data_IF_869389463862
#
_entry.id   IF_869389463862
#
_cell.length_a   1.000
_cell.length_b   1.000
_cell.length_c   1.000
_cell.angle_alpha   90.00
_cell.angle_beta   90.00
_cell.angle_gamma   90.00
#
_symmetry.space_group_name_H-M   'P 1'
#
loop_
_entity.id
_entity.type
_entity.pdbx_description
1 polymer ?
#
# COMPACT_ATOMS: atom_id res chain seq x y z
N UNK A 1 15.36 -30.05 -41.58
CA UNK A 1 15.65 -30.23 -39.89
C UNK A 1 15.90 -28.76 -39.48
N UNK A 2 16.99 -27.79 -39.72
CA UNK A 2 17.21 -26.54 -39.14
C UNK A 2 15.71 -25.51 -39.31
N UNK A 3 14.63 -25.59 -40.50
CA UNK A 3 14.12 -25.05 -40.90
C UNK A 3 13.02 -24.91 -39.99
N UNK A 4 12.27 -26.29 -39.72
CA UNK A 4 11.16 -26.99 -38.81
C UNK A 4 11.41 -26.52 -37.65
N UNK A 5 12.98 -26.49 -37.06
CA UNK A 5 13.25 -26.35 -35.67
C UNK A 5 12.82 -24.69 -35.53
N UNK A 6 13.69 -23.79 -36.17
CA UNK A 6 13.25 -22.05 -36.64
C UNK A 6 12.17 -22.06 -36.41
N UNK A 7 11.14 -22.54 -37.21
CA UNK A 7 9.56 -22.50 -37.03
C UNK A 7 9.03 -22.35 -35.74
N UNK A 8 9.33 -23.58 -35.35
CA UNK A 8 8.64 -24.07 -33.84
C UNK A 8 9.15 -23.03 -32.73
N UNK A 9 10.46 -22.93 -32.81
CA UNK A 9 10.84 -21.78 -31.62
C UNK A 9 10.09 -20.53 -32.38
N UNK A 10 10.16 -20.11 -33.39
CA UNK A 10 9.39 -18.86 -33.53
C UNK A 10 7.65 -18.88 -32.97
N UNK A 11 7.26 -19.72 -33.65
CA UNK A 11 5.41 -20.00 -32.60
C UNK A 11 5.63 -20.11 -31.44
N UNK A 12 6.51 -20.55 -30.57
CA UNK A 12 6.68 -20.95 -28.79
C UNK A 12 7.13 -19.25 -28.79
N UNK A 13 7.87 -18.67 -29.28
CA UNK A 13 7.97 -17.23 -29.01
C UNK A 13 6.93 -16.38 -28.85
N UNK A 14 6.48 -16.62 -30.05
CA UNK A 14 4.98 -15.41 -30.35
C UNK A 14 3.93 -16.07 -29.10
N UNK A 15 3.70 -17.41 -28.73
CA UNK A 15 2.55 -17.71 -27.90
C UNK A 15 3.13 -17.36 -26.45
N UNK A 16 4.35 -17.21 -25.69
CA UNK A 16 4.74 -16.58 -24.55
C UNK A 16 5.02 -15.02 -24.76
N UNK A 17 5.10 -14.20 -25.81
CA UNK A 17 4.72 -13.23 -25.89
C UNK A 17 3.08 -12.64 -26.31
N UNK A 18 2.31 -13.43 -26.58
CA UNK A 18 0.92 -12.87 -26.71
C UNK A 18 0.36 -13.35 -25.59
N UNK A 19 0.81 -14.39 -24.41
CA UNK A 19 0.23 -14.57 -22.88
C UNK A 19 0.71 -13.83 -22.28
N UNK A 20 2.28 -12.91 -22.39
CA UNK A 20 2.49 -12.04 -21.42
C UNK A 20 1.80 -10.89 -21.65
N UNK A 21 1.54 -10.19 -22.76
CA UNK A 21 0.71 -9.04 -23.34
C UNK A 21 -0.65 -9.47 -23.25
N UNK A 22 -1.33 -10.34 -23.19
CA UNK A 22 -3.05 -10.65 -22.81
C UNK A 22 -2.87 -10.11 -21.48
N UNK A 23 -1.88 -11.50 -20.56
CA UNK A 23 -1.82 -10.85 -19.08
C UNK A 23 -1.70 -9.39 -18.25
N UNK A 24 -0.96 -8.34 -19.58
CA UNK A 24 -0.33 -7.51 -18.73
C UNK A 24 -1.88 -6.49 -18.76
N UNK A 25 -2.13 -6.87 -20.22
CA UNK A 25 -3.33 -5.76 -20.39
C UNK A 25 -4.55 -6.02 -19.35
N UNK A 26 -4.79 -8.00 -19.24
CA UNK A 26 -5.83 -8.24 -17.98
C UNK A 26 -5.03 -7.27 -16.54
N UNK A 27 -3.94 -7.64 -15.87
CA UNK A 27 -3.79 -6.85 -14.61
C UNK A 27 -3.37 -5.12 -14.61
N UNK A 28 -3.03 -4.61 -15.57
CA UNK A 28 -2.40 -3.24 -16.24
C UNK A 28 -3.95 -2.26 -16.45
N UNK A 29 -5.10 -2.83 -17.07
CA UNK A 29 -6.01 -1.93 -17.21
C UNK A 29 -7.22 -2.90 -16.50
N UNK A 30 -7.61 -3.93 -17.01
CA UNK A 30 -9.07 -4.31 -16.19
C UNK A 30 -9.03 -4.64 -15.15
N UNK A 31 -7.97 -4.74 -14.19
CA UNK A 31 -7.87 -4.69 -12.67
C UNK A 31 -7.33 -3.19 -12.37
N UNK A 32 -7.37 -2.49 -13.06
CA UNK A 32 -7.39 -1.17 -12.14
C UNK A 32 -8.66 -0.18 -13.03
N UNK A 33 -9.76 -1.29 -13.72
CA UNK A 33 -10.53 -0.21 -14.11
C UNK A 33 -11.43 0.50 -12.43
N UNK A 34 -11.38 0.19 -11.52
CA UNK A 34 -12.23 0.72 -10.62
C UNK A 34 -10.86 2.41 -10.49
N UNK A 35 -10.04 2.53 -10.45
CA UNK A 35 -9.25 3.48 -10.45
C UNK A 35 -9.37 4.21 -11.29
N UNK A 36 -9.51 3.66 -13.03
CA UNK A 36 -10.11 4.44 -13.68
C UNK A 36 -11.21 5.64 -13.95
N UNK A 37 -11.82 4.08 -13.38
CA UNK A 37 -13.58 5.30 -13.14
C UNK A 37 -13.33 6.47 -12.32
N UNK A 38 -12.99 5.67 -10.93
CA UNK A 38 -13.06 6.60 -9.82
C UNK A 38 -12.08 8.01 -10.61
N UNK A 39 -10.65 8.15 -11.01
CA UNK A 39 -10.16 9.44 -11.77
C UNK A 39 -11.11 10.54 -12.80
N UNK A 40 -11.95 8.86 -13.20
CA UNK A 40 -12.54 9.89 -14.61
C UNK A 40 -13.93 10.69 -13.84
N UNK A 41 -14.19 10.44 -12.94
CA UNK A 41 -15.47 11.55 -12.36
C UNK A 41 -14.64 12.53 -11.41
N UNK A 42 -13.08 12.75 -11.28
CA UNK A 42 -12.38 13.92 -9.88
C UNK A 42 -12.15 14.49 -10.71
N UNK A 43 -11.90 14.79 -12.34
CA UNK A 43 -10.91 15.59 -13.20
C UNK A 43 -11.71 15.97 -14.14
N UNK A 44 -11.32 17.02 -14.40
CA UNK A 44 -12.25 17.97 -15.72
C UNK A 44 -11.87 17.62 -17.01
N UNK A 45 -11.89 18.07 -18.29
CA UNK A 45 -12.43 17.21 -19.73
C UNK A 45 -11.16 16.98 -20.63
N UNK A 46 -10.00 17.23 -19.80
CA UNK A 46 -8.38 16.39 -20.24
C UNK A 46 -8.53 15.27 -20.15
N UNK A 47 -9.31 14.79 -19.62
CA UNK A 47 -8.77 13.61 -18.88
C UNK A 47 -8.85 11.98 -19.95
N UNK A 48 -9.03 12.14 -20.96
CA UNK A 48 -8.48 11.03 -21.87
C UNK A 48 -7.10 10.98 -22.16
N UNK A 49 -6.90 12.10 -22.37
CA UNK A 49 -4.93 11.47 -22.73
C UNK A 49 -4.15 11.27 -21.46
N UNK A 50 -4.92 11.83 -20.20
CA UNK A 50 -4.22 10.83 -19.01
C UNK A 50 -4.47 9.44 -18.73
N UNK A 51 -5.93 9.29 -19.09
CA UNK A 51 -6.26 7.65 -18.94
C UNK A 51 -5.49 7.12 -20.10
N UNK A 52 -5.33 7.39 -21.12
CA UNK A 52 -4.50 6.59 -21.87
C UNK A 52 -3.03 6.32 -21.60
N UNK A 53 -2.24 7.41 -21.43
CA UNK A 53 -1.23 7.33 -20.94
C UNK A 53 -1.17 6.63 -19.45
N UNK A 54 -2.01 6.68 -18.56
CA UNK A 54 -1.76 5.86 -17.32
C UNK A 54 -2.20 4.00 -17.52
N UNK A 55 -3.02 3.80 -18.80
CA UNK A 55 -3.27 2.61 -18.69
C UNK A 55 -2.05 1.81 -19.56
N UNK A 56 -1.20 2.76 -20.91
CA UNK A 56 -0.06 2.36 -20.94
C UNK A 56 1.18 2.18 -20.14
N UNK A 57 1.06 3.14 -19.53
CA UNK A 57 2.03 3.11 -18.37
C UNK A 57 1.80 1.60 -17.41
N UNK A 58 0.42 1.05 -16.78
CA UNK A 58 0.35 0.05 -15.87
C UNK A 58 0.69 -1.16 -17.18
N UNK A 59 -0.12 -1.43 -18.21
CA UNK A 59 0.29 -2.57 -19.12
C UNK A 59 2.12 -2.50 -19.46
N UNK A 60 2.58 -1.75 -19.91
CA UNK A 60 3.91 -1.78 -20.05
C UNK A 60 4.89 -1.78 -18.56
N UNK A 61 4.31 -1.86 -17.09
CA UNK A 61 4.96 -2.22 -16.53
C UNK A 61 4.56 -3.30 -16.13
N UNK A 62 3.67 -4.16 -16.52
CA UNK A 62 3.36 -5.48 -16.35
C UNK A 62 4.15 -6.01 -17.29
N UNK A 63 4.35 -5.79 -18.35
CA UNK A 63 4.77 -6.28 -19.55
C UNK A 63 6.41 -6.29 -19.17
N UNK A 64 6.89 -6.16 -18.98
CA UNK A 64 8.25 -5.70 -18.32
C UNK A 64 8.79 -6.08 -17.22
N UNK A 65 7.89 -6.52 -16.24
CA UNK A 65 8.13 -7.70 -15.30
C UNK A 65 8.11 -8.65 -15.63
N UNK A 66 7.30 -9.39 -16.50
CA UNK A 66 6.49 -9.92 -17.01
C UNK A 66 7.90 -11.03 -18.01
N UNK A 67 8.39 -10.00 -18.66
CA UNK A 67 9.70 -10.08 -19.37
C UNK A 67 11.06 -10.47 -19.00
N UNK A 68 10.78 -9.52 -17.26
CA UNK A 68 12.24 -9.57 -16.88
C UNK A 68 12.03 -11.38 -16.24
N UNK A 69 11.06 -11.61 -15.60
CA UNK A 69 10.53 -13.06 -15.00
C UNK A 69 10.79 -14.22 -15.72
N UNK A 70 10.89 -13.62 -17.25
CA UNK A 70 10.96 -14.83 -18.12
C UNK A 70 12.64 -15.28 -18.74
N UNK A 71 13.73 -14.26 -18.06
CA UNK A 71 14.81 -14.63 -17.86
C UNK A 71 14.94 -16.16 -16.95
N UNK A 72 14.53 -15.83 -15.86
CA UNK A 72 14.68 -17.07 -14.62
C UNK A 72 13.91 -18.03 -15.34
N UNK A 73 13.02 -18.57 -16.40
CA UNK A 73 12.54 -19.19 -16.95
C UNK A 73 11.22 -19.45 -16.60
N UNK A 74 10.56 -20.70 -17.66
CA UNK A 74 9.24 -20.65 -17.76
C UNK A 74 8.37 -20.78 -16.34
N UNK A 75 8.82 -21.51 -15.28
CA UNK A 75 8.58 -22.00 -14.17
C UNK A 75 8.24 -20.68 -13.04
N UNK A 76 9.36 -19.62 -13.31
CA UNK A 76 8.95 -18.58 -12.76
C UNK A 76 8.19 -17.35 -13.58
N UNK A 77 8.10 -17.77 -14.97
CA UNK A 77 7.32 -16.71 -15.41
C UNK A 77 5.89 -17.01 -14.98
N UNK A 78 5.55 -18.65 -14.98
CA UNK A 78 4.20 -18.96 -14.65
C UNK A 78 3.78 -18.90 -13.20
N UNK A 79 4.54 -18.86 -12.39
CA UNK A 79 4.50 -18.57 -11.00
C UNK A 79 4.11 -17.24 -10.72
N UNK A 80 5.18 -16.26 -11.78
CA UNK A 80 5.02 -14.89 -11.36
C UNK A 80 3.52 -14.41 -11.60
N UNK A 81 3.21 -15.00 -13.23
CA UNK A 81 1.80 -14.92 -13.46
C UNK A 81 0.61 -14.76 -12.77
N UNK A 82 1.10 -16.02 -12.21
CA UNK A 82 -0.07 -16.62 -11.04
C UNK A 82 -0.34 -15.56 -9.52
N UNK A 83 1.05 -15.54 -8.95
CA UNK A 83 0.81 -14.45 -7.92
C UNK A 83 0.34 -13.25 -8.28
N UNK A 84 0.96 -12.51 -9.31
CA UNK A 84 0.80 -10.85 -9.74
C UNK A 84 -1.18 -10.94 -9.93
N UNK A 85 -1.46 -11.72 -10.75
CA UNK A 85 -2.96 -11.92 -10.97
C UNK A 85 -3.23 -12.06 -9.71
N UNK A 86 -2.96 -13.14 -8.83
CA UNK A 86 -3.48 -13.43 -7.82
C UNK A 86 -3.80 -12.09 -6.34
N UNK A 87 -2.80 -11.63 -6.38
CA UNK A 87 -2.57 -10.80 -5.53
C UNK A 87 -3.51 -9.35 -6.22
N UNK A 88 -3.23 -9.09 -7.70
CA UNK A 88 -3.64 -8.21 -7.69
C UNK A 88 -5.77 -7.76 -8.10
N UNK A 89 -6.04 -9.51 -8.42
CA UNK A 89 -7.03 -9.91 -7.98
C UNK A 89 -7.88 -9.13 -6.50
N UNK A 90 -7.06 -9.41 -5.60
CA UNK A 90 -7.74 -9.82 -4.10
C UNK A 90 -7.58 -7.82 -4.02
N UNK A 91 -6.25 -7.21 -4.56
CA UNK A 91 -6.33 -5.61 -4.25
C UNK A 91 -7.48 -5.01 -5.25
N UNK A 92 -8.07 -5.11 -6.37
CA UNK A 92 -8.65 -5.13 -7.27
C UNK A 92 -10.69 -4.75 -6.32
N UNK A 93 -10.72 -6.26 -5.68
CA UNK A 93 -11.54 -6.06 -5.09
C UNK A 93 -12.29 -5.22 -3.41
N UNK A 94 -10.64 -4.90 -3.20
CA UNK A 94 -10.95 -3.82 -2.42
C UNK A 94 -10.85 -2.01 -2.88
N UNK A 95 -10.53 -2.11 -3.78
CA UNK A 95 -10.39 -0.70 -4.84
C UNK A 95 -12.21 -0.68 -4.99
N UNK A 96 -12.47 -2.19 -5.47
CA UNK A 96 -14.33 -2.04 -5.97
C UNK A 96 -15.46 -2.01 -4.85
N UNK A 97 -14.78 -2.74 -3.96
CA UNK A 97 -16.11 -2.55 -2.95
C UNK A 97 -16.01 -1.99 -1.73
N UNK A 98 -14.78 -1.81 -1.68
CA UNK A 98 -14.46 -0.91 -0.55
C UNK A 98 -13.67 0.84 -0.67
N UNK A 99 -13.24 1.13 -2.28
CA UNK A 99 -12.55 2.05 -2.29
C UNK A 99 -11.56 2.82 -1.70
N UNK A 100 -10.54 1.31 -1.70
CA UNK A 100 -9.21 1.70 -0.76
C UNK A 100 -8.18 0.94 -1.47
N UNK A 101 -7.26 2.07 -1.54
CA UNK A 101 -5.83 1.85 -2.82
C UNK A 101 -5.22 1.33 -1.79
N UNK A 102 -4.56 -0.33 -2.59
CA UNK A 102 -3.74 -0.85 -1.44
C UNK A 102 -2.16 -0.57 -1.33
N UNK A 103 -1.84 1.17 -0.62
CA UNK A 103 -0.77 1.37 -0.59
C UNK A 103 -0.04 0.48 0.51
N UNK A 104 1.10 1.29 1.05
CA UNK A 104 1.66 1.04 2.17
C UNK A 104 1.24 0.59 3.54
N UNK A 105 0.42 1.78 4.31
CA UNK A 105 -0.56 1.49 5.26
C UNK A 105 -1.19 -0.12 5.50
N UNK A 106 -1.56 0.10 4.06
CA UNK A 106 -2.75 -1.11 4.00
C UNK A 106 -1.73 -2.55 4.17
N UNK A 107 -0.18 -2.20 3.49
CA UNK A 107 0.01 -3.58 3.37
C UNK A 107 0.61 -4.05 4.98
N UNK A 108 1.23 -3.03 5.38
CA UNK A 108 1.56 -3.41 6.63
C UNK A 108 0.68 -3.02 7.83
N UNK A 109 -0.34 -2.77 7.61
CA UNK A 109 -1.28 -3.65 8.28
C UNK A 109 -1.74 -4.69 8.40
N UNK A 110 -1.45 -5.38 7.08
CA UNK A 110 -2.04 -7.13 6.71
C UNK A 110 -0.80 -7.51 7.28
N UNK A 111 0.51 -7.37 7.45
CA UNK A 111 1.89 -7.70 7.86
C UNK A 111 1.81 -7.77 9.43
N UNK A 112 1.01 -6.71 9.69
CA UNK A 112 0.86 -6.75 11.24
C UNK A 112 -0.43 -7.17 11.69
N UNK A 113 -0.90 -7.85 11.56
CA UNK A 113 -2.44 -8.56 11.74
C UNK A 113 -2.03 -10.16 11.84
N UNK A 114 -2.84 -10.34 12.72
CA UNK A 114 -2.77 -12.41 13.34
C UNK A 114 -3.77 -12.55 12.10
N UNK A 115 -3.36 -13.93 11.89
CA UNK A 115 -3.35 -14.71 11.10
C UNK A 115 -5.17 -14.83 10.93
N UNK A 116 -5.63 -14.99 12.12
CA UNK A 116 -7.23 -14.96 12.59
C UNK A 116 -7.60 -13.75 12.15
N UNK A 117 -7.60 -12.93 12.07
CA UNK A 117 -8.02 -11.74 11.60
C UNK A 117 -8.19 -11.28 10.62
N UNK A 118 -7.09 -11.98 9.56
CA UNK A 118 -7.22 -12.09 8.54
C UNK A 118 -8.18 -12.69 7.67
N UNK A 119 -7.73 -14.31 7.70
CA UNK A 119 -9.04 -15.17 7.81
C UNK A 119 -10.38 -14.35 7.93
N UNK A 120 -11.10 -14.23 9.22
CA UNK A 120 -12.19 -13.57 9.59
C UNK A 120 -12.64 -12.59 8.66
N UNK A 121 -12.00 -11.77 7.80
CA UNK A 121 -12.14 -10.68 6.94
C UNK A 121 -11.94 -11.21 5.56
N UNK A 122 -11.82 -12.72 5.57
CA UNK A 122 -12.25 -13.33 4.44
C UNK A 122 -13.64 -13.78 4.09
N UNK A 123 -14.57 -12.65 3.59
CA UNK A 123 -15.82 -12.89 2.97
C UNK A 123 -15.92 -13.63 2.01
N UNK A 124 -17.28 -14.37 1.78
CA UNK A 124 -17.46 -15.22 0.87
C UNK A 124 -17.65 -14.32 -0.26
N UNK A 125 -17.65 -12.79 -0.25
CA UNK A 125 -17.31 -11.68 -1.42
C UNK A 125 -16.11 -11.91 -2.03
N UNK A 126 -15.25 -11.99 -1.20
CA UNK A 126 -13.70 -12.15 -1.46
C UNK A 126 -13.66 -13.38 -2.23
N UNK A 127 -14.26 -14.10 -1.97
CA UNK A 127 -13.71 -15.49 -2.02
C UNK A 127 -14.29 -15.85 -3.77
N UNK A 128 -15.70 -15.45 -4.01
CA UNK A 128 -16.09 -15.79 -5.39
C UNK A 128 -15.87 -14.73 -6.07
N UNK A 129 -15.68 -13.62 -5.65
CA UNK A 129 -14.43 -12.52 -6.82
C UNK A 129 -13.37 -13.14 -7.07
N UNK A 130 -12.67 -13.49 -6.56
CA UNK A 130 -10.90 -13.98 -6.80
C UNK A 130 -11.37 -14.93 -7.52
N UNK A 131 -12.51 -16.39 -7.06
CA UNK A 131 -12.43 -17.11 -8.11
C UNK A 131 -12.84 -16.86 -9.33
N UNK A 132 -13.83 -16.06 -9.78
CA UNK A 132 -14.11 -15.81 -11.01
C UNK A 132 -13.70 -15.45 -11.72
N UNK A 133 -12.33 -14.09 -10.88
CA UNK A 133 -10.82 -13.27 -11.83
C UNK A 133 -9.77 -13.80 -11.82
N UNK A 134 -9.59 -14.92 -10.97
CA UNK A 134 -8.37 -15.62 -11.02
C UNK A 134 -8.25 -16.85 -12.21
N UNK A 135 -10.03 -17.64 -12.01
CA UNK A 135 -9.93 -18.81 -12.56
C UNK A 135 -9.60 -19.14 -14.27
N UNK A 136 -10.77 -17.73 -14.54
CA UNK A 136 -10.55 -17.79 -16.15
C UNK A 136 -9.32 -17.06 -17.01
N UNK A 137 -8.54 -16.00 -16.43
CA UNK A 137 -7.37 -15.74 -17.03
C UNK A 137 -6.26 -17.24 -16.86
N UNK A 138 -6.49 -17.56 -15.96
CA UNK A 138 -5.49 -18.77 -15.56
C UNK A 138 -5.47 -19.86 -16.48
N UNK A 139 -6.64 -20.20 -16.70
CA UNK A 139 -7.36 -21.16 -17.66
C UNK A 139 -6.90 -20.89 -18.61
N UNK A 140 -6.95 -19.51 -19.29
CA UNK A 140 -6.91 -19.47 -20.70
C UNK A 140 -4.84 -19.58 -20.48
N UNK A 141 -4.26 -19.17 -19.82
CA UNK A 141 -2.95 -19.39 -19.38
C UNK A 141 -2.42 -20.81 -20.04
N UNK A 142 -3.31 -21.33 -19.31
CA UNK A 142 -2.57 -22.84 -19.27
C UNK A 142 -2.47 -23.84 -20.71
N UNK A 143 -4.11 -22.91 -21.60
CA UNK A 143 -4.09 -23.74 -22.48
C UNK A 143 -3.40 -23.13 -23.47
N UNK A 144 -2.78 -21.71 -23.68
CA UNK A 144 -2.00 -21.25 -24.78
C UNK A 144 -0.60 -21.00 -24.09
N UNK A 145 -0.04 -21.35 -23.44
CA UNK A 145 1.47 -21.66 -22.98
C UNK A 145 1.84 -22.71 -22.96
N UNK A 146 2.32 -23.20 -24.64
CA UNK A 146 3.26 -24.76 -24.53
C UNK A 146 3.84 -25.04 -23.81
N UNK A 147 4.52 -26.39 -23.73
CA UNK A 147 5.24 -27.28 -22.96
C UNK A 147 6.63 -26.44 -23.03
N UNK A 148 7.41 -25.75 -23.83
CA UNK A 148 8.36 -25.33 -24.42
C UNK A 148 9.01 -23.78 -24.40
N UNK A 149 10.30 -23.32 -23.87
CA UNK A 149 11.25 -22.42 -23.58
C UNK A 149 11.66 -21.60 -24.63
N UNK A 150 11.14 -20.38 -24.76
CA UNK A 150 11.43 -19.90 -26.27
C UNK A 150 12.95 -19.18 -25.63
N UNK A 151 14.28 -18.89 -26.47
CA UNK A 151 15.52 -18.60 -25.33
C UNK A 151 15.57 -17.40 -25.60
N UNK A 152 15.72 -16.93 -23.74
CA UNK A 152 15.89 -15.44 -23.29
C UNK A 152 16.35 -14.19 -23.91
N UNK A 153 16.94 -14.60 -25.07
CA UNK A 153 17.72 -13.61 -25.79
C UNK A 153 16.98 -13.05 -26.91
N UNK A 154 15.57 -13.73 -26.82
CA UNK A 154 14.54 -13.34 -27.93
C UNK A 154 13.49 -12.21 -27.46
N UNK A 155 13.93 -12.38 -26.13
CA UNK A 155 12.81 -11.07 -25.12
C UNK A 155 13.61 -10.13 -24.65
N UNK A 156 15.14 -9.86 -25.31
CA UNK A 156 15.35 -8.26 -25.12
C UNK A 156 15.12 -7.54 -25.99
N UNK A 157 14.67 -7.51 -27.07
CA UNK A 157 14.11 -6.60 -27.40
C UNK A 157 12.43 -6.35 -27.08
N UNK A 158 11.34 -6.56 -26.88
CA UNK A 158 10.87 -6.22 -26.17
C UNK A 158 10.87 -5.71 -24.55
N UNK A 159 12.07 -5.83 -23.83
CA UNK A 159 12.34 -5.58 -22.87
C UNK A 159 12.96 -3.79 -23.08
N UNK A 160 14.22 -3.71 -24.09
CA UNK A 160 14.28 -2.74 -24.08
C UNK A 160 12.99 -1.66 -24.72
N UNK A 161 11.79 -1.81 -25.40
CA UNK A 161 10.88 -1.07 -26.30
C UNK A 161 9.74 -1.06 -24.70
N UNK A 162 9.88 -1.81 -23.63
CA UNK A 162 9.17 -1.58 -22.20
C UNK A 162 10.32 -0.57 -21.36
N UNK A 163 11.25 -0.37 -21.81
CA UNK A 163 11.66 0.96 -21.00
C UNK A 163 12.00 1.96 -21.32
N UNK A 164 12.32 1.84 -23.33
CA UNK A 164 11.49 2.99 -23.70
C UNK A 164 10.58 3.57 -23.74
N UNK A 165 9.14 2.64 -23.62
CA UNK A 165 8.16 3.14 -23.58
C UNK A 165 7.83 3.53 -21.78
N UNK A 166 8.21 3.08 -21.34
CA UNK A 166 7.96 3.93 -19.67
C UNK A 166 8.41 4.77 -19.29
N UNK A 167 9.72 5.21 -20.08
CA UNK A 167 10.89 6.49 -19.94
C UNK A 167 9.58 7.52 -20.75
N UNK A 168 9.32 7.17 -21.70
CA UNK A 168 8.25 7.96 -22.01
C UNK A 168 6.82 8.30 -21.38
N UNK A 169 6.22 7.15 -20.63
CA UNK A 169 5.15 7.71 -19.99
C UNK A 169 5.44 8.10 -18.49
N UNK A 170 6.74 8.07 -18.21
CA UNK A 170 7.34 9.11 -16.97
C UNK A 170 7.38 10.39 -17.18
N UNK A 171 7.60 10.98 -18.29
CA UNK A 171 7.87 12.16 -18.96
C UNK A 171 6.32 12.76 -18.75
N UNK A 172 5.44 12.14 -19.55
CA UNK A 172 3.84 12.44 -19.75
C UNK A 172 3.39 12.96 -18.60
N UNK A 173 3.63 11.68 -17.48
CA UNK A 173 3.09 11.60 -16.36
C UNK A 173 3.89 12.76 -15.69
N UNK A 174 4.45 12.87 -15.77
CA UNK A 174 5.40 13.87 -14.94
C UNK A 174 4.95 15.56 -15.47
N UNK A 175 5.00 15.43 -16.80
CA UNK A 175 4.23 16.85 -17.13
C UNK A 175 2.52 17.24 -16.95
N UNK A 176 2.38 16.32 -16.62
CA UNK A 176 0.78 16.28 -16.51
C UNK A 176 0.24 16.21 -15.36
N UNK A 177 1.20 15.73 -14.14
CA UNK A 177 1.13 16.04 -13.18
C UNK A 177 1.50 17.39 -12.32
N UNK A 178 2.51 18.39 -12.91
CA UNK A 178 2.90 19.66 -12.66
C UNK A 178 1.99 19.95 -12.52
N UNK A 179 0.80 20.23 -13.08
CA UNK A 179 -0.34 21.55 -12.99
C UNK A 179 -1.39 20.98 -12.03
N UNK A 180 -1.43 19.50 -11.37
CA UNK A 180 -2.16 19.16 -9.88
C UNK A 180 -1.71 19.59 -8.92
N UNK A 181 -0.19 19.60 -9.01
CA UNK A 181 0.63 19.27 -7.80
C UNK A 181 -0.16 21.06 -6.91
N UNK A 182 -0.51 22.03 -7.25
CA UNK A 182 -0.68 22.96 -7.04
C UNK A 182 -1.60 23.26 -6.00
N UNK A 183 -3.00 22.34 -6.14
CA UNK A 183 -4.28 22.22 -5.34
C UNK A 183 -4.26 21.04 -4.57
N UNK A 184 -3.09 20.42 -4.43
CA UNK A 184 -3.22 18.98 -2.68
C UNK A 184 -2.01 19.50 -1.94
N UNK A 185 -2.50 20.49 -1.06
CA UNK A 185 -1.51 21.05 -0.05
C UNK A 185 -1.69 20.06 1.64
N UNK A 186 -2.15 18.58 1.28
CA UNK A 186 -2.52 17.54 2.28
C UNK A 186 -1.44 17.15 2.54
N UNK A 187 -0.38 17.26 2.72
CA UNK A 187 1.03 16.30 2.12
C UNK A 187 1.24 14.65 2.88
N UNK A 188 0.03 14.13 2.86
CA UNK A 188 -0.14 12.99 2.56
C UNK A 188 -0.38 11.91 1.51
N UNK A 189 -0.13 12.69 0.57
CA UNK A 189 -0.01 11.99 -0.94
C UNK A 189 1.40 12.27 -1.67
N UNK A 190 2.47 10.89 -2.57
CA UNK A 190 3.29 11.53 -3.06
C UNK A 190 3.48 12.96 -3.39
N UNK A 191 4.33 13.92 -3.68
CA UNK A 191 4.31 14.81 -3.97
C UNK A 191 4.32 14.83 -5.79
N UNK A 192 5.74 13.67 -5.64
CA UNK A 192 6.10 13.16 -6.70
C UNK A 192 5.25 11.96 -7.67
N UNK A 193 5.19 12.62 -9.36
CA UNK A 193 3.96 12.27 -10.21
C UNK A 193 3.99 10.46 -10.55
N UNK A 194 5.39 10.84 -9.88
CA UNK A 194 5.61 9.03 -10.33
C UNK A 194 5.66 8.14 -8.81
N UNK A 195 5.24 8.94 -8.05
CA UNK A 195 4.92 7.91 -6.87
C UNK A 195 3.54 7.96 -6.66
N UNK A 196 3.25 9.12 -7.42
CA UNK A 196 1.23 8.89 -7.25
C UNK A 196 0.83 7.80 -8.04
N UNK A 197 1.50 7.76 -9.26
CA UNK A 197 1.31 6.74 -10.46
C UNK A 197 1.30 5.10 -9.83
N UNK A 198 2.45 4.80 -9.13
CA UNK A 198 3.47 3.91 -8.57
C UNK A 198 2.23 3.75 -7.33
N UNK A 199 1.18 4.39 -6.25
CA UNK A 199 0.55 4.39 -5.35
C UNK A 199 -0.71 4.03 -5.80
N UNK A 200 -1.54 4.39 -6.93
CA UNK A 200 -2.49 3.92 -7.37
C UNK A 200 -2.76 2.68 -7.80
N UNK A 201 -1.67 2.33 -8.90
CA UNK A 201 -2.20 1.49 -10.05
C UNK A 201 -1.59 -0.29 -9.31
N UNK A 202 -2.30 -1.16 -9.80
CA UNK A 202 -2.16 -2.78 -9.39
C UNK A 202 -1.19 -2.71 -10.73
N UNK A 203 -0.01 -3.83 -10.91
CA UNK A 203 0.55 -4.45 -9.36
C UNK A 203 1.60 -3.53 -8.98
N UNK A 204 2.20 -2.09 -9.31
CA UNK A 204 3.03 -1.42 -8.65
C UNK A 204 2.50 -0.92 -7.29
N UNK A 205 1.22 -0.33 -7.12
CA UNK A 205 1.26 -0.38 -5.64
C UNK A 205 1.43 -0.76 -4.58
N UNK A 206 0.70 -2.34 -4.25
CA UNK A 206 0.89 -3.47 -3.36
C UNK A 206 2.67 -3.94 -3.77
N UNK A 207 3.26 -3.87 -4.72
CA UNK A 207 4.55 -4.24 -4.68
C UNK A 207 5.47 -3.07 -4.53
N UNK A 208 5.63 -1.91 -4.73
CA UNK A 208 6.35 -0.96 -3.94
C UNK A 208 5.81 -0.83 -2.49
N UNK A 209 4.70 -0.92 -2.10
CA UNK A 209 4.07 -1.22 -0.77
C UNK A 209 4.93 -2.31 -0.02
N UNK A 210 5.24 -3.50 -0.39
CA UNK A 210 5.53 -4.45 0.17
C UNK A 210 6.94 -4.23 0.35
N UNK A 211 7.76 -3.70 -0.35
CA UNK A 211 9.25 -3.50 -1.17
C UNK A 211 9.38 -1.96 0.18
N UNK A 212 8.53 -1.38 0.26
CA UNK A 212 9.02 -0.56 1.34
C UNK A 212 8.56 -1.28 2.59
N UNK A 213 7.59 -1.85 3.00
CA UNK A 213 7.45 -2.46 4.35
C UNK A 213 8.60 -3.44 4.46
N UNK A 214 8.83 -4.44 3.94
CA UNK A 214 10.21 -4.78 3.90
C UNK A 214 11.88 -4.07 4.20
N UNK A 215 12.30 -3.23 4.10
CA UNK A 215 12.89 -1.80 3.96
C UNK A 215 13.11 -1.35 5.30
N UNK A 216 11.60 -0.70 5.56
CA UNK A 216 11.32 -0.45 6.31
C UNK A 216 11.21 -1.08 7.74
N UNK A 217 10.74 -2.65 8.00
CA UNK A 217 11.40 -3.78 9.01
C UNK A 217 12.86 -3.76 9.17
N UNK A 218 13.18 -3.91 7.97
CA UNK A 218 14.79 -3.89 8.36
C UNK A 218 15.78 -2.71 9.09
N UNK A 219 15.05 -1.64 8.48
CA UNK A 219 15.70 -0.32 9.38
C UNK A 219 15.18 0.02 10.39
N UNK A 220 14.38 -0.38 10.64
CA UNK A 220 13.43 0.03 12.15
C UNK A 220 14.17 -1.22 12.95
N UNK A 221 14.35 -2.43 12.70
CA UNK A 221 14.92 -3.89 13.82
C UNK A 221 16.27 -3.01 14.20
N UNK A 222 17.01 -2.19 13.03
CA UNK A 222 18.55 -1.75 13.44
C UNK A 222 18.78 -0.68 14.64
N UNK A 223 17.34 -0.06 14.04
CA UNK A 223 17.28 1.37 14.96
C UNK A 223 16.71 0.97 16.46
N UNK A 224 15.82 0.05 16.68
CA UNK A 224 15.25 -0.36 18.30
C UNK A 224 16.58 -0.74 19.21
N UNK A 225 17.78 -0.27 18.72
CA UNK A 225 18.93 -1.20 19.68
C UNK A 225 19.24 0.21 20.15
N UNK A 226 18.85 1.47 19.51
CA UNK A 226 19.42 2.72 19.91
C UNK A 226 18.29 3.87 20.13
N UNK A 227 17.07 3.10 21.04
CA UNK A 227 16.38 3.89 21.40
C UNK A 227 16.56 4.84 22.60
N UNK A 228 16.73 5.93 22.40
CA UNK A 228 16.93 7.20 23.97
C UNK A 228 15.68 6.85 25.03
N UNK A 229 16.20 6.83 26.25
CA UNK A 229 15.11 6.75 27.04
C UNK A 229 14.95 8.21 27.60
N UNK A 230 13.78 8.88 27.29
CA UNK A 230 13.07 9.84 27.71
C UNK A 230 13.90 10.34 29.32
N UNK A 231 14.40 9.07 30.14
CA UNK A 231 14.29 9.29 31.17
C UNK A 231 15.83 9.81 31.28
N UNK A 232 16.79 9.39 30.49
CA UNK A 232 18.28 9.65 30.59
C UNK A 232 18.42 10.74 30.12
N UNK A 233 17.37 11.77 29.55
CA UNK A 233 17.98 12.76 28.89
C UNK A 233 16.96 14.21 29.56
N UNK A 234 15.77 14.29 30.28
CA UNK A 234 15.10 14.44 31.45
C UNK A 234 14.68 14.03 32.20
N UNK A 235 14.57 14.83 33.28
CA UNK A 235 14.16 14.76 34.75
C UNK A 235 12.28 14.55 34.56
N UNK A 236 12.06 13.56 35.42
CA UNK A 236 10.38 13.64 35.95
C UNK A 236 10.57 13.29 36.97
N UNK A 237 9.30 14.63 37.51
CA UNK A 237 9.88 14.14 39.26
C UNK A 237 8.19 14.36 39.71
N UNK A 238 7.28 13.87 39.93
CA UNK A 238 6.08 13.63 40.46
C UNK A 238 5.76 14.95 41.14
N UNK A 239 4.82 15.54 41.08
CA UNK A 239 4.25 16.66 42.10
C UNK A 239 3.85 16.38 43.30
N UNK A 240 3.27 15.11 43.05
CA UNK A 240 2.20 14.62 44.31
C UNK A 240 2.73 13.20 44.66
N UNK A 241 2.40 12.43 45.68
CA UNK A 241 2.85 11.00 45.87
C UNK A 241 2.13 9.98 44.98
N UNK A 242 2.89 8.84 44.74
CA UNK A 242 2.48 7.97 43.45
C UNK A 242 1.41 6.87 44.17
N UNK A 243 1.67 7.14 45.16
CA UNK A 243 1.09 5.74 45.98
C UNK A 243 -0.90 6.11 45.48
N UNK A 244 -1.06 4.40 45.87
CA UNK A 244 -2.24 4.54 45.43
C UNK A 244 -3.24 4.75 43.75
N UNK A 245 -2.26 5.66 43.32
CA UNK A 245 -2.89 5.84 41.93
C UNK A 245 -3.19 5.14 40.96
N UNK A 246 -4.35 4.46 40.63
CA UNK A 246 -4.59 3.66 39.29
C UNK A 246 -5.01 4.22 38.04
N UNK A 247 -3.89 4.37 36.70
CA UNK A 247 -4.48 4.71 35.51
C UNK A 247 -4.78 4.25 34.70
N UNK A 248 -5.77 3.84 34.00
CA UNK A 248 -6.54 3.24 33.10
C UNK A 248 -6.65 3.67 31.64
N UNK A 249 -5.44 3.57 30.67
CA UNK A 249 -5.50 4.02 29.31
C UNK A 249 -6.66 3.66 28.58
N UNK A 250 -7.85 3.81 27.91
CA UNK A 250 -8.69 3.05 27.31
C UNK A 250 -8.42 3.53 25.91
N UNK A 251 -8.04 2.82 24.42
CA UNK A 251 -8.00 3.36 23.60
C UNK A 251 -9.08 2.62 22.53
N UNK A 252 -10.04 4.44 21.91
CA UNK A 252 -10.92 3.56 20.90
C UNK A 252 -10.63 3.62 19.38
N UNK A 253 -11.00 2.68 18.47
CA UNK A 253 -11.05 2.50 17.74
C UNK A 253 -12.07 3.08 16.32
N UNK A 254 -11.74 3.45 15.51
CA UNK A 254 -12.47 4.06 14.74
C UNK A 254 -13.96 5.21 15.32
N UNK A 255 -13.25 5.62 16.53
CA UNK A 255 -14.27 6.76 16.99
C UNK A 255 -13.91 8.12 16.03
N UNK A 256 -14.74 9.45 16.27
CA UNK A 256 -14.40 10.38 15.77
C UNK A 256 -15.11 11.24 16.78
N UNK A 257 -14.16 12.35 16.99
CA UNK A 257 -14.72 13.22 17.86
C UNK A 257 -16.01 14.14 17.94
N UNK A 258 -15.79 14.67 16.35
CA UNK A 258 -16.65 15.28 15.94
C UNK A 258 -18.24 14.42 15.80
N UNK A 259 -18.14 13.29 16.48
CA UNK A 259 -19.25 12.24 16.29
C UNK A 259 -19.96 12.17 17.61
N UNK A 260 -18.70 12.61 19.10
CA UNK A 260 -19.31 12.51 20.33
C UNK A 260 -20.23 13.23 21.13
N UNK A 261 -21.44 13.20 21.33
CA UNK A 261 -22.38 14.33 22.42
C UNK A 261 -21.86 14.90 23.06
N UNK A 262 -20.51 14.15 23.97
CA UNK A 262 -19.61 14.95 24.74
C UNK A 262 -18.87 15.95 24.79
N UNK A 263 -19.04 16.54 22.98
CA UNK A 263 -18.26 17.45 22.24
C UNK A 263 -19.03 17.84 20.90
N UNK A 264 -20.10 18.30 21.87
CA UNK A 264 -21.15 19.24 21.22
C UNK A 264 -21.82 18.22 19.93
N UNK A 265 -21.94 17.15 19.47
CA UNK A 265 -22.52 16.22 18.76
C UNK A 265 -24.08 16.06 18.73
N UNK A 266 -24.75 16.60 17.96
CA UNK A 266 -26.16 16.71 18.23
C UNK A 266 -27.30 15.31 18.42
N UNK A 267 -26.57 14.46 18.16
CA UNK A 267 -26.88 12.89 18.07
C UNK A 267 -26.14 12.97 19.63
N UNK A 268 -27.18 12.21 20.81
CA UNK A 268 -26.64 10.85 21.48
C UNK A 268 -26.07 9.83 21.45
N UNK A 269 -24.32 9.62 21.15
CA UNK A 269 -23.91 9.07 20.40
C UNK A 269 -23.13 8.27 22.17
N UNK A 270 -22.85 9.65 22.97
CA UNK A 270 -21.73 8.79 24.40
C UNK A 270 -23.15 9.46 26.19
N UNK A 271 -23.90 8.80 25.68
CA UNK A 271 -25.22 9.56 26.60
C UNK A 271 -25.07 8.94 28.26
N UNK A 272 -23.50 7.77 28.15
CA UNK A 272 -23.30 7.58 29.78
C UNK A 272 -22.43 8.64 30.54
N UNK A 273 -21.42 8.88 29.26
CA UNK A 273 -20.23 9.54 29.77
C UNK A 273 -20.69 11.39 29.83
N UNK A 274 -21.95 11.42 28.97
CA UNK A 274 -22.64 12.65 29.15
C UNK A 274 -23.21 13.17 30.78
N UNK A 275 -23.20 12.38 31.36
CA UNK A 275 -23.95 12.16 32.37
C UNK A 275 -23.05 12.26 33.76
N UNK A 276 -21.43 11.99 33.44
CA UNK A 276 -20.48 11.96 34.09
C UNK A 276 -20.14 13.08 34.89
N UNK A 277 -19.70 14.06 35.94
CA UNK A 277 -19.64 15.25 36.38
C UNK A 277 -17.79 15.70 35.93
N UNK A 278 -16.72 14.15 36.37
CA UNK A 278 -15.66 14.22 36.16
C UNK A 278 -15.47 14.08 34.99
N UNK A 279 -16.08 14.21 33.67
CA UNK A 279 -15.31 13.96 32.40
C UNK A 279 -14.78 14.95 31.93
N UNK A 280 -14.11 15.44 30.87
CA UNK A 280 -13.76 16.66 30.39
C UNK A 280 -13.68 15.90 28.53
N UNK A 281 -13.88 16.62 27.84
CA UNK A 281 -13.47 16.16 26.36
C UNK A 281 -12.71 17.00 25.38
N UNK A 282 -11.65 16.73 24.63
CA UNK A 282 -10.83 17.74 23.88
C UNK A 282 -11.05 16.92 22.64
N UNK A 283 -10.84 18.16 21.63
CA UNK A 283 -10.98 17.87 20.25
C UNK A 283 -9.09 17.34 20.01
N UNK A 284 -9.29 16.17 19.28
CA UNK A 284 -7.70 15.65 19.30
C UNK A 284 -8.00 15.03 17.23
N UNK A 285 -6.80 15.86 17.25
CA UNK A 285 -6.54 14.93 15.78
C UNK A 285 -5.54 13.47 15.73
N UNK A 286 -6.10 12.19 15.46
CA UNK A 286 -4.84 11.49 14.96
C UNK A 286 -3.68 11.60 14.66
N UNK A 287 -2.59 11.23 14.27
CA UNK A 287 -1.44 11.71 13.75
C UNK A 287 -1.27 10.80 12.64
N UNK A 288 -1.49 9.62 12.50
CA UNK A 288 -2.02 8.83 11.30
C UNK A 288 -3.40 8.57 10.98
N UNK A 289 -3.98 8.24 9.91
CA UNK A 289 -5.14 7.18 9.39
C UNK A 289 -5.12 5.88 10.14
N UNK A 290 -3.70 5.31 10.08
CA UNK A 290 -3.67 4.06 10.63
C UNK A 290 -3.15 3.50 12.01
N UNK A 291 -4.32 3.06 12.80
CA UNK A 291 -4.18 2.52 14.41
C UNK A 291 -2.48 1.85 14.53
N UNK A 292 -1.82 1.14 14.17
CA UNK A 292 -0.77 0.75 14.48
C UNK A 292 0.26 2.27 14.02
N UNK A 293 -0.09 2.87 13.34
CA UNK A 293 0.77 4.13 12.96
C UNK A 293 0.75 5.25 14.08
N UNK A 294 -0.86 5.61 14.02
CA UNK A 294 -1.20 6.51 15.09
C UNK A 294 -0.66 6.13 16.63
N UNK A 295 -1.26 4.29 16.83
CA UNK A 295 -0.57 3.91 18.00
C UNK A 295 1.38 4.58 18.67
N UNK A 296 1.55 4.37 17.40
CA UNK A 296 3.03 4.33 17.89
C UNK A 296 3.61 5.77 18.33
N UNK A 297 2.57 7.31 17.77
CA UNK A 297 2.94 8.06 17.53
C UNK A 297 2.07 8.87 18.88
N UNK A 298 1.20 8.21 19.12
CA UNK A 298 0.02 8.90 20.51
C UNK A 298 1.28 8.79 21.92
N UNK A 299 1.93 7.82 21.81
CA UNK A 299 2.84 7.45 23.24
C UNK A 299 3.89 7.71 23.35
N UNK A 300 4.44 9.03 21.78
CA UNK A 300 5.48 9.74 22.07
C UNK A 300 5.34 11.00 22.40
N UNK A 301 6.63 11.71 23.07
CA UNK A 301 6.38 13.42 23.76
C UNK A 301 6.55 13.78 22.26
N UNK A 302 5.61 15.67 22.54
CA UNK A 302 5.67 16.21 21.30
C UNK A 302 7.03 16.98 21.64
N UNK A 303 7.21 17.43 20.25
CA UNK A 303 8.73 17.87 20.65
C UNK A 303 10.39 17.29 20.46
N UNK A 304 10.10 15.52 20.94
CA UNK A 304 10.64 14.79 20.93
C UNK A 304 11.60 14.72 19.60
N UNK A 305 11.25 15.55 18.28
CA UNK A 305 11.77 15.56 16.86
C UNK A 305 12.16 16.55 16.96
N UNK A 306 12.29 17.73 16.96
CA UNK A 306 12.69 18.83 17.05
C UNK A 306 14.68 18.59 16.88
N UNK A 307 15.01 18.57 15.39
CA UNK A 307 16.20 18.47 14.84
C UNK A 307 16.25 17.36 14.20
N UNK A 308 15.00 16.21 13.85
CA UNK A 308 15.17 15.58 13.11
C UNK A 308 14.66 15.07 11.99
N UNK A 309 14.33 16.77 11.45
CA UNK A 309 12.98 16.53 10.40
C UNK A 309 11.82 15.89 9.88
N UNK A 310 11.10 16.38 9.30
CA UNK A 310 9.55 15.98 9.19
C UNK A 310 9.59 14.55 9.15
N UNK A 311 10.26 14.25 8.92
CA UNK A 311 9.97 12.37 9.19
C UNK A 311 8.98 11.79 10.58
N UNK A 312 7.88 11.28 9.76
CA UNK A 312 6.36 11.15 10.35
C UNK A 312 6.93 9.34 11.83
N UNK A 313 8.42 8.93 11.76
CA UNK A 313 9.20 8.06 12.23
C UNK A 313 9.56 8.66 14.20
N UNK A 314 9.25 9.17 14.53
CA UNK A 314 9.21 9.77 15.77
C UNK A 314 9.83 8.78 16.97
N UNK A 315 8.76 7.32 16.89
CA UNK A 315 8.72 6.51 18.02
C UNK A 315 10.00 5.64 17.65
N UNK A 316 10.87 5.94 16.62
CA UNK A 316 11.96 4.47 16.29
C UNK A 316 13.61 5.49 17.36
N UNK A 317 13.33 6.44 17.16
CA UNK A 317 14.17 7.20 18.25
C UNK A 317 14.21 7.14 19.79
N UNK A 318 12.88 7.39 20.53
CA UNK A 318 12.74 7.63 21.74
C UNK A 318 11.63 6.41 22.17
N UNK A 319 11.99 6.10 23.59
CA UNK A 319 10.92 5.39 23.83
C UNK A 319 9.97 6.15 24.46
N UNK A 320 8.70 5.32 24.43
CA UNK A 320 7.09 5.50 25.08
C UNK A 320 7.06 6.29 26.05
N UNK A 321 6.04 6.85 26.74
CA UNK A 321 5.73 7.22 27.71
C UNK A 321 5.51 6.21 28.70
N UNK A 322 5.35 4.66 28.37
CA UNK A 322 5.54 3.77 29.72
C UNK A 322 6.49 3.69 29.82
N UNK A 323 7.33 4.07 29.59
CA UNK A 323 8.89 3.56 30.18
C UNK A 323 9.15 4.92 31.09
N UNK A 324 8.63 5.94 31.38
CA UNK A 324 8.62 6.85 31.46
C UNK A 324 7.93 6.41 32.99
N UNK A 325 6.60 5.90 32.89
CA UNK A 325 6.09 5.40 34.28
C UNK A 325 6.11 4.83 35.09
N UNK A 326 7.25 3.28 34.22
CA UNK A 326 8.08 2.10 34.58
C UNK A 326 8.97 2.48 35.66
N UNK A 327 9.63 3.49 34.89
CA UNK A 327 10.90 4.22 36.41
C UNK A 327 10.00 5.04 36.89
N UNK A 328 9.34 5.70 37.02
CA UNK A 328 8.39 6.54 38.14
C UNK A 328 7.51 5.19 39.35
N UNK A 329 7.97 3.96 39.18
CA UNK A 329 7.50 2.58 39.78
C UNK A 329 5.95 2.17 39.65
N UNK A 330 4.85 2.89 38.62
CA UNK A 330 4.06 2.16 37.89
C UNK A 330 4.60 0.77 37.88
N UNK A 331 3.74 -0.37 38.02
CA UNK A 331 4.34 -1.35 37.88
C UNK A 331 3.21 -2.11 36.57
#
# INVERSE_FOLDING_TARGET
MKDATVAAIGRQYRAELVSILLMSMYIGVFLNIPIFVRKYYQVDESVVGLFLTDAIFTVTTCCFLLCVTSIAGRRVLRAAIIAFTFVSVIASYYMWFFDVIIGYGVVKAVFGTGMSLVIESMGLGLLTFSSIFCLGPLYFLHRVAPNYQAPWLLFLIPRFLCIGLLTVCLILINSHYKNFRDTTADGRIPTNPIGVAAYSYVPINWMAASIISVANTIANSQLKNKLIDPMDTYGFYPEIPLDDIFVVVVIGESARYDHMSLIDYQRATTPLLDKETNVIGFKGASCNTSTKLSLSCMFVREGGTEGLGSSSQQYVYENHVFSVLKNLGFS
#
